data_IF_408965385204
#
_entry.id   IF_408965385204
#
_cell.length_a   1.000
_cell.length_b   1.000
_cell.length_c   1.000
_cell.angle_alpha   90.00
_cell.angle_beta   90.00
_cell.angle_gamma   90.00
#
_symmetry.space_group_name_H-M   'P 1'
#
loop_
_entity.id
_entity.type
_entity.pdbx_description
1 polymer ?
#
# COMPACT_ATOMS: atom_id res chain seq x y z
N UNK A 1 -3.71 28.79 -1.31
CA UNK A 1 -3.50 28.28 -0.24
C UNK A 1 -4.35 26.64 0.64
N UNK A 2 -5.42 27.41 0.75
CA UNK A 2 -6.92 26.85 0.96
C UNK A 2 -6.83 25.53 0.20
N UNK A 3 -7.27 25.82 -1.30
CA UNK A 3 -6.96 24.68 -2.03
C UNK A 3 -6.18 23.29 -2.31
N UNK A 4 -4.86 24.15 -1.47
CA UNK A 4 -3.84 23.11 -1.97
C UNK A 4 -3.69 22.36 -0.10
N UNK A 5 -4.20 23.00 0.76
CA UNK A 5 -4.98 21.75 1.88
C UNK A 5 -5.63 21.21 1.64
N UNK A 6 -6.80 21.23 1.39
CA UNK A 6 -8.30 20.78 0.94
C UNK A 6 -8.06 19.58 0.24
N UNK A 7 -7.17 19.63 -0.89
CA UNK A 7 -6.61 18.72 -1.48
C UNK A 7 -5.61 17.70 -0.89
N UNK A 8 -4.98 17.89 -0.06
CA UNK A 8 -4.32 17.08 0.31
C UNK A 8 -5.19 16.13 1.96
N UNK A 9 -6.14 16.72 2.54
CA UNK A 9 -6.93 16.42 3.22
C UNK A 9 -8.19 15.24 2.11
N UNK A 10 -8.39 15.64 1.31
CA UNK A 10 -8.73 15.01 0.68
C UNK A 10 -8.84 13.38 -0.20
N UNK A 11 -7.54 13.68 -0.50
CA UNK A 11 -5.89 12.38 -1.16
C UNK A 11 -5.69 11.48 0.47
N UNK A 12 -6.83 10.62 0.60
CA UNK A 12 -6.19 9.57 1.50
C UNK A 12 -5.26 8.68 1.02
N UNK A 13 -5.61 8.11 -0.70
CA UNK A 13 -4.33 7.25 -0.94
C UNK A 13 -3.47 8.32 -1.62
N UNK A 14 -2.19 8.08 -1.80
CA UNK A 14 -1.09 8.32 -2.39
C UNK A 14 -0.60 7.68 -3.35
N UNK A 15 -0.19 8.22 -4.48
CA UNK A 15 0.39 7.97 -5.69
C UNK A 15 1.60 7.10 -5.65
N UNK A 16 2.11 6.90 -5.40
CA UNK A 16 3.89 6.20 -5.43
C UNK A 16 4.46 6.08 -6.86
N UNK A 17 5.67 6.83 -6.88
CA UNK A 17 6.49 6.41 -7.97
C UNK A 17 7.74 6.70 -7.85
N UNK A 18 8.44 6.09 -8.51
CA UNK A 18 9.95 5.82 -8.32
C UNK A 18 10.73 6.96 -7.21
N UNK A 19 10.54 8.12 -7.19
CA UNK A 19 10.62 9.63 -7.08
C UNK A 19 10.52 9.63 -5.12
N UNK A 20 9.57 9.18 -5.16
CA UNK A 20 8.81 9.06 -3.75
C UNK A 20 8.52 8.06 -2.81
N UNK A 21 9.36 6.75 -3.70
CA UNK A 21 9.04 5.52 -2.99
C UNK A 21 9.66 5.18 -1.21
N UNK A 22 11.13 5.39 -1.49
CA UNK A 22 12.15 5.17 -0.26
C UNK A 22 11.65 6.30 0.06
N UNK A 23 11.14 7.85 0.50
CA UNK A 23 10.34 8.56 1.43
C UNK A 23 9.43 8.21 2.28
N UNK A 24 8.37 7.48 1.37
CA UNK A 24 6.91 7.36 2.19
C UNK A 24 7.02 5.83 2.73
N UNK A 25 8.21 5.26 2.18
CA UNK A 25 7.99 3.79 3.12
C UNK A 25 9.11 4.14 4.12
N UNK A 26 10.27 4.91 4.21
CA UNK A 26 10.99 5.37 5.03
C UNK A 26 10.06 6.03 6.20
N UNK A 27 9.59 7.31 6.06
CA UNK A 27 8.66 7.97 6.66
C UNK A 27 7.36 7.70 7.03
N UNK A 28 6.47 6.31 7.08
CA UNK A 28 5.38 5.85 7.74
C UNK A 28 5.97 4.40 8.15
N UNK A 29 5.24 4.37 9.47
CA UNK A 29 5.68 3.26 10.11
C UNK A 29 4.74 1.99 9.44
N UNK A 30 3.64 2.07 8.96
CA UNK A 30 3.02 1.07 8.43
C UNK A 30 2.13 1.63 6.70
N UNK A 31 2.35 1.01 5.79
CA UNK A 31 2.22 1.28 4.65
C UNK A 31 1.65 0.42 3.87
N UNK A 32 0.51 0.64 3.29
CA UNK A 32 -0.38 -0.44 2.11
C UNK A 32 -0.21 0.12 0.68
N UNK A 33 -0.18 -1.26 -0.10
CA UNK A 33 0.06 -0.71 -1.33
C UNK A 33 -0.48 -1.42 -2.26
N UNK A 34 -1.28 -0.83 -3.18
CA UNK A 34 -2.16 -1.67 -4.24
C UNK A 34 -1.30 -1.07 -5.48
N UNK A 35 -1.12 -2.57 -5.95
CA UNK A 35 -0.01 -2.56 -7.17
C UNK A 35 -1.40 -2.39 -8.38
N UNK A 36 -1.70 -1.50 -8.91
CA UNK A 36 -2.99 -1.42 -10.11
C UNK A 36 -2.40 -1.15 -11.73
N UNK A 37 -3.48 -1.23 -12.65
CA UNK A 37 -2.99 -0.28 -13.90
C UNK A 37 -4.23 0.20 -14.22
N UNK A 38 -4.52 1.07 -15.26
CA UNK A 38 -6.21 2.11 -15.50
C UNK A 38 -6.69 1.08 -16.68
N UNK A 39 -6.09 -0.03 -17.35
CA UNK A 39 -6.67 -0.98 -18.04
C UNK A 39 -7.33 -1.86 -17.46
N UNK A 40 -7.19 -2.22 -15.88
CA UNK A 40 -6.77 -3.81 -15.58
C UNK A 40 -8.69 -3.55 -14.26
N UNK A 41 -9.60 -4.14 -15.03
CA UNK A 41 -10.79 -3.93 -14.90
C UNK A 41 -11.35 -4.28 -12.95
N UNK A 42 -10.65 -5.71 -12.59
CA UNK A 42 -10.84 -6.03 -11.31
C UNK A 42 -10.06 -4.67 -10.13
N UNK A 43 -8.77 -4.05 -10.81
CA UNK A 43 -8.12 -2.93 -10.39
C UNK A 43 -9.48 -1.66 -10.32
N UNK A 44 -9.86 -1.24 -10.79
CA UNK A 44 -10.95 -0.11 -11.05
C UNK A 44 -11.87 -0.49 -9.94
N UNK A 45 -12.56 -1.76 -10.09
CA UNK A 45 -13.48 -2.26 -8.96
C UNK A 45 -13.09 -2.01 -7.71
N UNK A 46 -12.10 -2.59 -8.01
CA UNK A 46 -11.20 -2.35 -6.13
C UNK A 46 -11.42 -0.64 -5.95
N UNK A 47 -10.93 0.02 -6.82
CA UNK A 47 -10.08 1.30 -6.00
C UNK A 47 -11.21 1.97 -4.99
N UNK A 48 -12.38 2.18 -4.98
CA UNK A 48 -13.39 2.57 -4.32
C UNK A 48 -13.07 1.99 -3.11
N UNK A 49 -13.51 0.52 -2.83
CA UNK A 49 -12.99 0.25 -1.20
C UNK A 49 -12.18 0.55 -0.71
N UNK A 50 -10.65 0.45 -1.89
CA UNK A 50 -9.09 0.98 -1.23
C UNK A 50 -9.52 2.17 -0.15
N UNK A 51 -10.34 3.04 -1.33
CA UNK A 51 -10.67 4.66 -0.86
C UNK A 51 -11.34 4.82 0.48
N UNK A 52 -12.48 3.86 0.43
CA UNK A 52 -13.12 3.82 1.58
C UNK A 52 -12.60 3.54 2.78
N UNK A 53 -11.62 2.35 2.72
CA UNK A 53 -10.81 1.71 3.70
C UNK A 53 -10.25 2.88 4.74
N UNK A 54 -9.48 3.56 3.29
CA UNK A 54 -7.97 4.74 3.72
C UNK A 54 -8.84 5.93 4.53
N UNK A 55 -10.15 6.07 4.70
CA UNK A 55 -10.82 7.01 5.22
C UNK A 55 -11.29 6.52 6.83
N UNK A 56 -11.46 5.34 6.63
CA UNK A 56 -12.01 4.87 8.38
C UNK A 56 -10.65 4.12 9.19
N UNK A 57 -9.22 3.66 8.48
CA UNK A 57 -8.38 3.37 9.11
C UNK A 57 -7.49 4.14 9.80
N UNK A 58 -6.67 3.95 10.56
CA UNK A 58 -5.99 5.55 10.83
C UNK A 58 -4.87 4.68 11.33
N UNK A 59 -3.70 5.22 10.99
CA UNK A 59 -2.63 4.91 11.50
C UNK A 59 -1.83 4.13 10.28
N UNK A 60 -2.31 4.09 8.97
CA UNK A 60 -1.46 3.33 8.35
C UNK A 60 -2.10 4.40 7.33
N UNK A 61 -0.91 4.61 5.85
CA UNK A 61 -0.67 4.97 4.89
C UNK A 61 -1.21 4.31 3.14
N UNK A 62 -1.51 4.63 3.15
CA UNK A 62 -2.54 4.16 1.95
C UNK A 62 -1.98 4.18 0.87
N UNK A 63 -1.91 3.81 -0.15
CA UNK A 63 -0.55 4.09 -0.91
C UNK A 63 -1.16 2.76 -2.87
N UNK A 64 -0.56 3.54 -3.74
CA UNK A 64 -0.93 2.86 -5.22
C UNK A 64 0.17 2.94 -6.07
N UNK A 65 0.20 1.88 -6.89
CA UNK A 65 1.51 1.91 -8.18
C UNK A 65 0.80 1.26 -9.25
N UNK A 66 1.33 2.97 -10.23
CA UNK A 66 0.45 2.29 -11.69
C UNK A 66 1.75 1.92 -12.13
N UNK A 67 1.57 0.10 -12.55
CA UNK A 67 2.36 -0.91 -13.07
C UNK A 67 2.74 0.07 -13.97
N UNK A 68 2.28 0.27 -15.16
CA UNK A 68 2.17 0.36 -16.24
C UNK A 68 3.40 2.08 -16.56
N UNK A 69 3.05 2.94 -15.73
CA UNK A 69 3.83 3.79 -15.34
C UNK A 69 5.06 3.44 -14.85
N UNK A 70 5.24 2.70 -13.71
CA UNK A 70 5.89 2.43 -13.08
C UNK A 70 6.47 1.18 -13.21
N UNK A 71 7.02 0.66 -14.32
CA UNK A 71 7.56 -0.51 -14.52
C UNK A 71 8.19 -0.91 -13.77
N UNK A 72 9.81 -0.30 -13.11
CA UNK A 72 10.92 -0.73 -12.61
C UNK A 72 10.24 -1.26 -11.13
N UNK A 73 9.35 -0.61 -10.39
CA UNK A 73 8.67 -0.83 -9.26
C UNK A 73 7.85 -1.86 -9.31
N UNK A 74 7.13 -2.39 -10.41
CA UNK A 74 6.27 -3.57 -10.60
C UNK A 74 7.52 -4.91 -10.52
N UNK A 75 8.66 -4.45 -11.51
CA UNK A 75 9.40 -5.87 -11.73
C UNK A 75 10.33 -5.84 -10.26
N UNK A 76 10.59 -4.85 -9.90
CA UNK A 76 11.92 -4.73 -8.54
C UNK A 76 10.75 -6.12 -7.25
N UNK A 77 9.60 -6.06 -7.22
CA UNK A 77 8.60 -5.92 -6.55
C UNK A 77 8.18 -7.73 -7.22
N UNK A 78 8.40 -8.45 -8.15
CA UNK A 78 8.32 -9.28 -9.20
C UNK A 78 6.54 -9.18 -9.05
N UNK A 79 5.71 -7.74 -9.36
CA UNK A 79 4.46 -8.42 -9.50
C UNK A 79 3.74 -8.78 -10.76
N UNK A 80 3.32 -9.74 -10.32
CA UNK A 80 2.89 -11.01 -12.20
C UNK A 80 1.64 -10.65 -12.42
N UNK A 81 1.02 -10.38 -11.12
CA UNK A 81 -0.62 -9.95 -11.49
C UNK A 81 -1.56 -9.12 -10.92
N UNK A 82 -2.11 -8.17 -11.30
CA UNK A 82 -2.72 -7.06 -10.50
C UNK A 82 -4.70 -7.52 -10.32
N UNK A 83 -4.73 -6.46 -9.34
CA UNK A 83 -4.37 -6.37 -8.35
C UNK A 83 -3.52 -6.80 -7.51
N UNK A 84 -2.48 -6.34 -6.93
CA UNK A 84 -1.64 -6.74 -5.74
C UNK A 84 -1.27 -6.09 -4.48
N UNK A 85 -1.81 -6.24 -3.32
CA UNK A 85 -1.64 -6.06 -2.24
C UNK A 85 -0.24 -5.93 -1.47
N UNK A 86 0.58 -5.26 -0.70
CA UNK A 86 1.72 -5.60 -0.18
C UNK A 86 1.53 -4.55 0.60
N UNK A 87 2.23 -5.09 2.12
CA UNK A 87 2.30 -4.28 3.11
C UNK A 87 3.76 -4.15 3.94
N UNK A 88 4.15 -2.90 4.06
CA UNK A 88 5.47 -2.38 4.76
C UNK A 88 4.95 -2.43 5.97
N UNK A 89 5.55 -2.51 7.10
CA UNK A 89 6.19 -2.03 8.58
C UNK A 89 7.63 -2.08 8.85
N UNK A 90 7.42 -0.17 9.16
CA UNK A 90 9.26 0.09 9.44
C UNK A 90 10.02 -0.34 8.17
N UNK A 91 9.76 -0.06 7.11
CA UNK A 91 10.27 -0.07 5.87
C UNK A 91 10.69 -1.61 5.69
N UNK A 92 10.01 -2.64 6.07
CA UNK A 92 10.30 -4.18 5.96
C UNK A 92 9.22 -4.87 5.17
N UNK A 93 9.08 -5.52 4.20
CA UNK A 93 7.74 -5.81 3.41
C UNK A 93 6.96 -7.62 4.43
N UNK A 94 5.85 -6.80 4.73
CA UNK A 94 5.83 -8.20 5.63
C UNK A 94 4.45 -9.42 4.97
N UNK A 95 3.77 -8.18 4.01
CA UNK A 95 2.84 -9.13 3.10
C UNK A 95 2.39 -8.58 1.63
N UNK A 96 2.63 -9.89 1.02
CA UNK A 96 2.07 -9.90 -0.59
C UNK A 96 1.07 -10.91 -1.11
N UNK A 97 0.18 -10.15 -1.55
CA UNK A 97 -0.77 -11.23 -2.17
C UNK A 97 -1.69 -10.63 -3.34
N UNK A 98 -1.78 -11.59 -4.37
CA UNK A 98 -2.69 -11.12 -5.59
C UNK A 98 -3.99 -11.36 -5.31
N UNK A 99 -4.81 -10.14 -5.88
CA UNK A 99 -6.06 -10.17 -6.29
C UNK A 99 -6.73 -9.26 -4.96
N UNK A 100 -7.91 -8.57 -5.04
CA UNK A 100 -8.47 -7.41 -4.45
C UNK A 100 -9.26 -8.42 -2.64
N UNK A 101 -9.73 -7.51 -1.96
CA UNK A 101 -10.32 -7.73 -0.58
C UNK A 101 -11.47 -6.84 -0.36
N UNK A 102 -12.10 -7.66 0.71
CA UNK A 102 -13.74 -6.76 0.19
C UNK A 102 -13.21 -5.88 1.55
N UNK A 103 -13.60 -4.32 1.79
CA UNK A 103 -13.20 -3.60 2.95
C UNK A 103 -13.53 -4.35 4.13
N UNK A 104 -14.48 -5.13 4.56
CA UNK A 104 -13.89 -5.95 5.79
C UNK A 104 -12.53 -6.48 5.86
N UNK A 105 -12.19 -7.53 4.86
CA UNK A 105 -11.55 -8.12 5.18
C UNK A 105 -10.31 -7.39 4.72
N UNK A 106 -9.92 -6.09 4.33
CA UNK A 106 -9.06 -5.46 4.06
C UNK A 106 -8.49 -4.81 5.46
N UNK A 107 -9.85 -4.11 5.72
CA UNK A 107 -9.88 -3.63 7.70
C UNK A 107 -8.87 -4.79 8.73
N UNK A 108 -9.19 -6.02 8.54
CA UNK A 108 -8.98 -7.14 9.27
C UNK A 108 -7.69 -7.43 9.12
N UNK A 109 -7.69 -7.24 7.75
CA UNK A 109 -6.12 -7.39 7.60
C UNK A 109 -5.31 -6.26 8.04
N UNK A 110 -5.69 -5.29 8.00
CA UNK A 110 -4.90 -4.19 8.51
C UNK A 110 -4.95 -4.07 10.20
N UNK A 111 -5.40 -4.55 10.95
CA UNK A 111 -5.59 -4.67 12.16
C UNK A 111 -4.46 -5.67 13.02
N UNK A 112 -4.74 -6.75 12.11
CA UNK A 112 -3.62 -7.86 12.04
C UNK A 112 -1.76 -7.64 11.83
N UNK A 113 -1.75 -6.55 10.82
CA UNK A 113 -0.79 -5.70 10.30
C UNK A 113 -0.08 -5.11 11.55
N UNK A 114 -0.83 -4.42 12.26
CA UNK A 114 -0.80 -3.35 13.09
C UNK A 114 0.15 -4.04 14.78
N UNK A 115 -0.52 -5.54 15.09
CA UNK A 115 -0.25 -6.34 15.64
C UNK A 115 1.18 -7.09 15.65
N UNK A 116 1.89 -7.38 14.67
CA UNK A 116 3.02 -8.33 14.20
C UNK A 116 4.23 -7.45 14.84
N UNK A 117 4.91 -8.50 15.66
CA UNK A 117 5.92 -8.52 16.63
C UNK A 117 7.57 -8.17 15.18
N UNK A 118 7.52 -6.39 15.53
CA UNK A 118 8.88 -6.33 14.57
C UNK A 118 10.04 -6.62 15.05
N UNK A 119 9.84 -6.66 15.99
CA UNK A 119 11.74 -7.57 16.81
C UNK A 119 11.81 -8.71 16.59
N UNK A 120 10.66 -9.25 16.27
CA UNK A 120 11.00 -10.56 16.25
C UNK A 120 11.45 -10.89 14.56
N UNK A 121 10.22 -10.00 13.59
CA UNK A 121 10.47 -9.86 12.02
C UNK A 121 12.07 -9.37 12.01
N UNK A 122 12.42 -8.43 12.70
CA UNK A 122 14.03 -7.80 12.30
C UNK A 122 15.12 -8.72 12.61
N UNK A 123 14.43 -9.77 13.55
CA UNK A 123 15.94 -10.91 13.76
C UNK A 123 16.05 -11.71 12.49
N UNK A 124 14.47 -12.45 11.86
CA UNK A 124 14.25 -12.76 11.05
C UNK A 124 15.05 -12.25 9.60
N UNK A 125 14.73 -11.32 9.36
CA UNK A 125 15.86 -10.56 8.24
C UNK A 125 17.54 -10.29 8.47
N UNK A 126 17.29 -10.07 9.91
CA UNK A 126 19.24 -10.51 10.01
C UNK A 126 19.76 -11.27 9.47
N UNK A 127 18.86 -12.63 10.21
CA UNK A 127 19.68 -14.08 10.18
C UNK A 127 19.67 -14.45 8.77
N UNK A 128 19.15 -13.57 7.58
CA UNK A 128 18.81 -14.39 6.35
C UNK A 128 20.08 -13.45 5.25
#
# INVERSE_FOLDING_TARGET
MLSYFYRELCMSVIELTQSNFDETITNNEIVIIDFWAPWCGPCLQFAPTFKETSEKVEGVTFTKINTEEEQALGAHFRIRSIPTLMIFREGIGIFSQPGSLSGKDLEDLLEKAKTINMDEVKKEVENQ
#
